data_IF_511723818934
#
_entry.id   IF_511723818934
#
_cell.length_a   1.000
_cell.length_b   1.000
_cell.length_c   1.000
_cell.angle_alpha   90.00
_cell.angle_beta   90.00
_cell.angle_gamma   90.00
#
_symmetry.space_group_name_H-M   'P 1'
#
loop_
_entity.id
_entity.type
_entity.pdbx_description
1 polymer ?
#
# COMPACT_ATOMS: atom_id res chain seq x y z
N UNK A 1 0.42 40.57 -1.45
CA UNK A 1 0.78 39.14 -1.15
C UNK A 1 -0.32 37.78 -1.15
N UNK A 2 0.42 37.33 -2.76
CA UNK A 2 0.17 35.59 -2.77
C UNK A 2 0.36 34.61 -1.72
N UNK A 3 -0.44 34.61 -0.95
CA UNK A 3 -0.85 33.25 -0.26
C UNK A 3 -0.49 31.99 -1.12
N UNK A 4 0.88 32.06 -1.09
CA UNK A 4 1.11 30.44 -1.92
C UNK A 4 0.67 29.35 -1.20
N UNK A 5 -0.11 28.56 -1.13
CA UNK A 5 -0.63 27.68 -0.17
C UNK A 5 0.43 25.93 -0.40
N UNK A 6 0.62 25.78 0.49
CA UNK A 6 2.06 25.10 0.28
C UNK A 6 1.22 23.52 -0.36
N UNK A 7 1.50 23.14 -1.35
CA UNK A 7 1.21 22.19 -2.60
C UNK A 7 1.89 20.54 -0.70
N UNK A 8 1.09 19.73 -0.99
CA UNK A 8 1.28 18.42 -0.47
C UNK A 8 1.24 17.41 -1.16
N UNK A 9 2.31 16.49 -1.19
CA UNK A 9 2.11 14.86 -1.60
C UNK A 9 1.59 13.95 -0.56
N UNK A 10 1.01 13.53 -0.75
CA UNK A 10 0.60 12.06 -0.51
C UNK A 10 1.81 10.36 -0.61
N UNK A 11 2.40 9.94 -0.31
CA UNK A 11 3.02 9.34 -0.11
C UNK A 11 2.12 7.73 0.63
N UNK A 12 2.26 6.89 0.09
CA UNK A 12 2.21 5.86 0.52
C UNK A 12 3.13 4.79 0.56
N UNK A 13 2.87 3.88 1.80
CA UNK A 13 3.49 2.15 1.76
C UNK A 13 2.68 1.71 1.19
N UNK A 14 2.30 0.83 -0.07
CA UNK A 14 1.13 0.62 -0.49
C UNK A 14 0.27 -0.72 0.39
N UNK A 15 1.63 -1.87 0.12
CA UNK A 15 1.58 -3.17 0.91
C UNK A 15 1.43 -2.77 2.26
N UNK A 16 1.82 -2.22 3.00
CA UNK A 16 1.56 -2.04 4.26
C UNK A 16 0.20 -1.24 4.67
N UNK A 17 -0.28 -0.74 4.26
CA UNK A 17 -1.66 -0.43 4.31
C UNK A 17 -2.59 -1.48 3.51
N UNK A 18 -2.27 -1.81 2.15
CA UNK A 18 -3.05 -2.83 1.52
C UNK A 18 -3.48 -4.40 2.77
N UNK A 19 -2.20 -4.22 3.08
CA UNK A 19 -2.21 -5.81 4.54
C UNK A 19 -2.94 -5.17 5.75
N UNK A 20 -2.74 -4.21 6.63
CA UNK A 20 -3.83 -3.87 7.43
C UNK A 20 -5.22 -3.70 7.03
N UNK A 21 -5.03 -3.83 5.47
CA UNK A 21 -6.87 -3.59 5.44
C UNK A 21 -7.60 -4.95 5.28
N UNK A 22 -6.54 -5.74 4.75
CA UNK A 22 -6.86 -7.26 4.43
C UNK A 22 -7.03 -8.08 5.55
N UNK A 23 -6.08 -7.61 6.91
CA UNK A 23 -5.96 -8.01 8.18
C UNK A 23 -7.64 -7.80 9.08
N UNK A 24 -7.52 -6.80 8.80
CA UNK A 24 -8.44 -5.98 9.42
C UNK A 24 -10.10 -5.85 9.34
N UNK A 25 -10.07 -5.96 7.88
CA UNK A 25 -11.86 -6.06 7.25
C UNK A 25 -12.51 -7.26 7.07
N UNK A 26 -12.89 -8.07 7.13
CA UNK A 26 -13.84 -8.93 7.30
C UNK A 26 -14.67 -9.02 5.83
N UNK A 27 -15.12 -8.34 5.43
CA UNK A 27 -15.84 -7.67 4.67
C UNK A 27 -16.07 -8.90 3.07
N UNK A 28 -17.12 -9.17 3.26
CA UNK A 28 -17.50 -10.60 1.80
C UNK A 28 -18.09 -9.96 0.75
N UNK A 29 -17.73 -10.23 -0.65
CA UNK A 29 -18.63 -10.33 -1.72
C UNK A 29 -19.89 -11.03 -1.34
N UNK A 30 -21.02 -10.38 -2.46
CA UNK A 30 -22.17 -11.13 -1.98
C UNK A 30 -22.03 -12.68 -2.66
N UNK A 31 -20.84 -13.40 -3.06
CA UNK A 31 -20.76 -14.70 -3.59
C UNK A 31 -19.95 -15.07 -2.75
N UNK A 32 -19.58 -14.37 -1.18
CA UNK A 32 -18.73 -14.95 -0.19
C UNK A 32 -16.88 -15.01 -0.34
N UNK A 33 -16.91 -14.23 -1.39
CA UNK A 33 -14.99 -14.09 -1.04
C UNK A 33 -14.93 -13.01 -0.66
N UNK A 34 -13.44 -13.14 -0.07
CA UNK A 34 -13.25 -11.99 0.84
C UNK A 34 -12.77 -10.93 0.09
N UNK A 35 -12.88 -9.63 0.46
CA UNK A 35 -13.18 -8.30 -0.50
C UNK A 35 -12.30 -7.22 0.54
N UNK A 36 -12.02 -7.45 2.01
CA UNK A 36 -11.89 -6.53 2.90
C UNK A 36 -10.62 -5.78 2.63
N UNK A 37 -9.66 -6.26 1.92
CA UNK A 37 -8.22 -5.58 1.39
C UNK A 37 -8.35 -4.65 0.81
N UNK A 38 -9.50 -5.14 -0.15
CA UNK A 38 -9.65 -3.69 -1.07
C UNK A 38 -10.70 -2.95 -0.66
N UNK A 39 -11.63 -3.15 -0.03
CA UNK A 39 -12.91 -2.18 0.76
C UNK A 39 -11.94 -1.20 1.56
N UNK A 40 -11.49 -2.23 2.88
CA UNK A 40 -10.32 -1.25 3.89
C UNK A 40 -9.14 -0.50 3.29
N UNK A 41 -8.81 -0.57 1.98
CA UNK A 41 -7.58 0.13 1.36
C UNK A 41 -8.16 1.47 0.96
N UNK A 42 -9.60 1.32 0.10
CA UNK A 42 -10.21 2.59 -0.31
C UNK A 42 -11.09 3.28 0.93
N UNK A 43 -11.31 2.79 2.02
CA UNK A 43 -11.76 3.55 2.89
C UNK A 43 -10.88 4.45 4.09
N UNK A 44 -9.62 3.70 3.51
CA UNK A 44 -8.55 4.08 4.43
C UNK A 44 -7.85 5.56 3.49
N UNK A 45 -7.52 5.18 2.34
CA UNK A 45 -7.17 6.20 1.31
C UNK A 45 -8.44 7.46 1.06
N UNK A 46 -9.44 7.33 1.41
CA UNK A 46 -10.38 8.26 1.67
C UNK A 46 -10.59 9.13 2.65
N UNK A 47 -10.35 8.18 3.89
CA UNK A 47 -9.97 9.04 5.45
C UNK A 47 -8.28 10.34 5.18
N UNK A 48 -7.29 9.67 4.41
CA UNK A 48 -6.20 9.99 4.36
C UNK A 48 -6.26 10.99 3.25
N UNK A 49 -7.19 11.29 2.26
CA UNK A 49 -7.16 12.11 1.54
C UNK A 49 -8.18 13.56 2.16
N UNK A 50 -9.20 13.55 2.84
CA UNK A 50 -9.78 13.78 3.05
C UNK A 50 -8.96 14.79 4.43
N UNK A 51 -8.14 14.04 5.40
CA UNK A 51 -7.43 14.61 6.13
C UNK A 51 -6.04 15.42 6.04
N UNK A 52 -5.14 15.16 4.86
CA UNK A 52 -4.37 15.86 4.17
C UNK A 52 -4.27 16.20 2.94
N UNK A 53 -5.71 16.71 2.51
CA UNK A 53 -5.83 17.73 1.04
C UNK A 53 -4.79 17.67 0.41
N UNK A 54 -4.01 16.86 -0.50
CA UNK A 54 -3.19 16.62 -0.97
C UNK A 54 -3.19 17.13 -2.65
N UNK A 55 -2.40 17.43 -3.09
CA UNK A 55 -1.97 17.63 -4.32
C UNK A 55 -1.53 16.75 -5.36
N UNK A 56 -0.81 15.73 -4.79
CA UNK A 56 -1.42 14.42 -5.75
C UNK A 56 -0.51 13.16 -4.99
N UNK A 57 -1.17 11.92 -4.93
CA UNK A 57 -1.34 11.20 -4.33
C UNK A 57 -0.29 10.10 -4.67
N UNK A 58 0.56 9.34 -4.51
CA UNK A 58 1.50 8.44 -5.06
C UNK A 58 1.48 6.90 -3.73
N UNK A 59 0.83 6.32 -4.66
CA UNK A 59 0.84 4.41 -4.05
C UNK A 59 2.45 3.79 -4.56
N UNK A 60 3.11 3.79 -3.63
CA UNK A 60 4.15 3.13 -4.01
C UNK A 60 4.23 1.25 -2.95
N UNK A 61 4.71 0.60 -4.05
CA UNK A 61 4.59 -1.34 -3.96
C UNK A 61 6.20 -1.55 -3.79
N UNK A 62 6.17 -2.33 -2.86
CA UNK A 62 7.74 -3.00 -2.46
C UNK A 62 7.59 -3.60 -4.25
N UNK A 63 8.55 -3.69 -4.90
CA UNK A 63 9.43 -4.53 -6.15
C UNK A 63 9.39 -5.95 -5.37
N UNK A 64 9.18 -6.58 -6.97
CA UNK A 64 9.82 -8.25 -6.68
C UNK A 64 11.23 -8.18 -6.24
N UNK A 65 11.17 -9.06 -5.25
CA UNK A 65 12.38 -9.50 -4.74
C UNK A 65 13.39 -8.23 -4.12
N UNK A 66 12.56 -7.32 -3.43
CA UNK A 66 12.95 -5.89 -2.81
C UNK A 66 13.68 -6.13 -2.01
N UNK A 67 13.37 -7.25 -0.76
CA UNK A 67 13.98 -7.61 0.68
C UNK A 67 15.37 -8.10 0.13
N UNK A 68 15.91 -8.81 -1.07
CA UNK A 68 16.56 -9.78 -0.76
C UNK A 68 18.50 -9.06 -0.77
N UNK A 69 18.73 -8.05 -1.57
CA UNK A 69 19.67 -6.96 -0.76
C UNK A 69 20.08 -6.88 0.43
N UNK A 70 18.81 -6.15 1.03
CA UNK A 70 19.41 -6.47 2.58
C UNK A 70 19.17 -7.65 3.46
N UNK A 71 18.84 -8.75 3.12
CA UNK A 71 18.93 -10.17 3.25
C UNK A 71 19.96 -10.79 3.05
N UNK A 72 20.79 -10.27 2.02
CA UNK A 72 22.03 -10.47 1.53
C UNK A 72 23.25 -9.61 2.35
N UNK A 73 23.22 -8.56 2.90
CA UNK A 73 23.67 -8.33 3.66
C UNK A 73 23.57 -8.58 4.89
N UNK A 74 22.40 -8.91 5.77
CA UNK A 74 21.89 -9.46 7.14
C UNK A 74 20.63 -10.76 6.69
N UNK A 75 21.44 -11.57 7.18
CA UNK A 75 20.33 -12.87 6.64
C UNK A 75 19.03 -12.76 7.68
N UNK A 76 19.58 -12.08 9.20
CA UNK A 76 18.35 -11.92 9.71
C UNK A 76 17.04 -11.10 9.68
N UNK A 77 17.02 -10.46 8.02
CA UNK A 77 16.45 -9.42 7.89
C UNK A 77 15.40 -9.99 7.63
N UNK A 78 13.68 -9.53 8.36
CA UNK A 78 12.43 -10.44 7.96
C UNK A 78 12.50 -11.79 7.94
N UNK A 79 13.56 -12.60 8.89
CA UNK A 79 13.44 -13.69 8.91
C UNK A 79 12.34 -13.91 10.50
N UNK A 80 11.52 -14.81 10.04
CA UNK A 80 10.59 -15.31 11.74
C UNK A 80 9.20 -14.48 11.53
N UNK A 81 9.24 -13.31 10.25
CA UNK A 81 7.60 -12.98 10.20
C UNK A 81 6.77 -14.23 9.87
N UNK A 82 5.76 -14.04 10.82
CA UNK A 82 4.61 -15.48 10.19
C UNK A 82 4.26 -14.86 9.06
N UNK A 83 3.43 -15.72 8.38
CA UNK A 83 2.47 -15.43 7.28
C UNK A 83 1.29 -14.89 7.76
N UNK A 84 0.91 -13.65 6.64
CA UNK A 84 -0.12 -12.60 7.02
C UNK A 84 -1.11 -13.46 6.46
N UNK A 85 -2.27 -13.28 7.54
CA UNK A 85 -3.07 -14.03 7.56
C UNK A 85 -4.87 -13.06 7.38
N UNK A 86 -6.31 -14.00 6.61
CA UNK A 86 -7.20 -12.86 7.10
C UNK A 86 -7.89 -12.56 8.53
N UNK A 87 -8.61 -12.16 8.22
CA UNK A 87 -9.14 -11.53 9.28
C UNK A 87 -9.78 -13.07 9.72
N UNK A 88 -9.95 -13.14 11.27
CA UNK A 88 -10.57 -14.41 12.10
C UNK A 88 -11.47 -14.71 11.98
N UNK A 89 -12.53 -13.93 11.67
CA UNK A 89 -13.79 -14.01 11.34
C UNK A 89 -13.85 -14.38 9.99
N UNK A 90 -13.15 -14.82 9.45
CA UNK A 90 -13.62 -15.26 7.76
C UNK A 90 -13.06 -16.63 8.35
N UNK A 91 -13.20 -18.18 7.75
CA UNK A 91 -12.55 -19.26 8.41
C UNK A 91 -13.51 -19.88 7.21
N UNK A 92 -13.79 -20.16 5.94
CA UNK A 92 -14.16 -20.40 5.46
C UNK A 92 -13.06 -21.07 3.98
N UNK A 93 -11.94 -20.27 4.09
CA UNK A 93 -10.81 -20.48 2.64
C UNK A 93 -9.96 -21.56 3.62
N UNK A 94 -9.49 -22.51 2.80
CA UNK A 94 -7.81 -23.15 2.95
C UNK A 94 -6.69 -22.45 2.92
N UNK A 95 -5.67 -22.82 3.17
CA UNK A 95 -4.61 -21.87 3.37
C UNK A 95 -4.04 -21.32 1.76
N UNK A 96 -4.52 -21.99 0.72
CA UNK A 96 -3.85 -21.69 -0.69
C UNK A 96 -4.89 -20.86 -1.03
N UNK A 97 -6.36 -21.11 -0.82
CA UNK A 97 -7.90 -20.11 -1.31
C UNK A 97 -7.12 -18.48 -0.81
N UNK A 98 -6.58 -18.37 0.52
CA UNK A 98 -6.70 -17.54 0.88
C UNK A 98 -5.16 -16.70 0.40
N UNK A 99 -4.28 -17.36 0.20
CA UNK A 99 -3.06 -17.05 -0.55
C UNK A 99 -3.51 -15.98 -1.72
N UNK A 100 -4.25 -17.41 -2.77
CA UNK A 100 -5.32 -16.43 -4.30
C UNK A 100 -5.89 -15.56 -4.32
N UNK A 101 -6.85 -15.29 -2.93
CA UNK A 101 -7.47 -14.01 -2.29
C UNK A 101 -7.35 -13.04 -2.06
N UNK A 102 -5.45 -12.99 -1.64
CA UNK A 102 -5.42 -12.00 -1.19
C UNK A 102 -4.31 -11.18 -2.43
N UNK A 103 -3.60 -12.27 -3.27
CA UNK A 103 -3.27 -11.69 -4.37
C UNK A 103 -4.33 -11.18 -5.73
N UNK A 104 -5.52 -11.79 -5.76
CA UNK A 104 -6.88 -11.48 -6.59
C UNK A 104 -7.12 -9.87 -5.61
N UNK A 105 -7.26 -10.13 -4.52
CA UNK A 105 -7.76 -8.43 -4.13
C UNK A 105 -6.32 -7.48 -4.09
N UNK A 106 -5.13 -7.73 -4.15
CA UNK A 106 -3.84 -6.95 -4.07
C UNK A 106 -4.37 -6.04 -5.63
N UNK A 107 -4.18 -7.01 -6.62
CA UNK A 107 -4.43 -7.00 -8.37
C UNK A 107 -5.46 -5.99 -8.61
N UNK A 108 -6.92 -6.44 -8.08
CA UNK A 108 -7.66 -5.79 -8.40
C UNK A 108 -7.83 -4.04 -7.88
N UNK A 109 -7.09 -4.01 -6.49
CA UNK A 109 -7.28 -2.63 -5.69
C UNK A 109 -5.98 -1.74 -6.86
N UNK A 110 -4.84 -2.60 -7.24
CA UNK A 110 -4.25 -2.32 -8.41
C UNK A 110 -4.78 -1.32 -9.45
N UNK A 111 -5.77 -1.93 -10.23
CA UNK A 111 -6.53 -1.78 -11.39
C UNK A 111 -7.62 -0.53 -10.84
N UNK A 112 -8.08 -0.51 -10.07
CA UNK A 112 -9.62 0.22 -9.27
C UNK A 112 -8.72 1.89 -9.41
N UNK A 113 -6.96 1.79 -8.12
CA UNK A 113 -6.17 2.90 -8.50
C UNK A 113 -5.77 3.74 -9.68
N UNK A 114 -5.54 3.06 -10.64
CA UNK A 114 -5.43 2.89 -12.17
C UNK A 114 -6.64 4.27 -12.61
N UNK A 115 -7.76 3.59 -12.13
CA UNK A 115 -9.08 4.41 -12.64
C UNK A 115 -9.11 6.50 -11.79
N UNK A 116 -8.09 6.12 -11.05
CA UNK A 116 -8.37 7.22 -9.93
C UNK A 116 -6.68 8.22 -10.62
N UNK A 117 -6.99 9.71 -10.10
CA UNK A 117 -5.82 10.78 -10.38
C UNK A 117 -4.34 10.55 -9.62
N UNK A 118 -4.29 9.07 -9.66
CA UNK A 118 -3.46 8.07 -8.55
C UNK A 118 -1.97 7.71 -9.06
N UNK A 119 -1.04 8.15 -8.71
CA UNK A 119 -0.17 7.73 -9.38
C UNK A 119 0.68 6.28 -8.82
N UNK A 120 0.88 5.25 -9.40
CA UNK A 120 1.03 3.91 -8.60
C UNK A 120 2.68 3.53 -8.97
N UNK A 121 3.96 3.18 -8.24
CA UNK A 121 5.38 3.23 -8.54
C UNK A 121 5.53 1.64 -7.88
N UNK A 122 6.21 0.89 -8.56
CA UNK A 122 6.93 -0.09 -8.08
C UNK A 122 8.13 -0.46 -9.14
N UNK A 123 9.26 -0.64 -8.14
CA UNK A 123 10.32 -1.05 -8.84
C UNK A 123 11.03 -1.80 -8.66
N UNK A 124 11.75 -3.16 -9.42
CA UNK A 124 12.02 -4.52 -9.06
C UNK A 124 13.26 -4.48 -7.98
N UNK A 125 13.36 -4.89 -7.24
CA UNK A 125 14.49 -5.40 -6.58
C UNK A 125 14.29 -4.05 -5.34
N UNK A 126 13.77 -2.92 -5.14
CA UNK A 126 13.75 -2.00 -4.27
C UNK A 126 12.50 -1.94 -4.04
N UNK A 127 12.31 -1.64 -1.92
CA UNK A 127 11.46 -1.81 -1.20
C UNK A 127 10.44 -0.57 -1.56
N UNK A 128 9.47 -0.65 -0.99
CA UNK A 128 8.94 0.62 -1.27
C UNK A 128 9.04 2.02 -0.06
N UNK A 129 9.57 1.66 0.95
CA UNK A 129 10.27 2.30 1.92
C UNK A 129 11.90 2.97 1.23
N UNK A 130 12.18 2.77 0.49
CA UNK A 130 13.57 3.22 -0.42
C UNK A 130 13.36 4.12 -1.57
N UNK A 131 12.15 3.71 -2.46
CA UNK A 131 11.47 4.62 -3.34
C UNK A 131 10.98 5.56 -2.10
N UNK A 132 10.40 5.93 -1.39
CA UNK A 132 9.74 6.86 -0.67
C UNK A 132 10.74 7.73 0.26
N UNK A 133 11.82 7.23 0.29
CA UNK A 133 12.99 7.96 0.96
C UNK A 133 13.27 9.07 -0.61
N UNK A 134 13.77 7.85 -1.34
CA UNK A 134 14.69 8.77 -2.79
C UNK A 134 13.25 10.06 -3.19
N UNK A 135 12.14 10.17 -3.10
CA UNK A 135 11.15 11.03 -3.50
C UNK A 135 10.86 11.83 -2.68
N UNK A 136 11.26 11.57 -1.62
CA UNK A 136 11.27 13.32 -0.46
C UNK A 136 12.67 14.08 -0.84
N UNK A 137 13.47 13.39 -1.53
CA UNK A 137 14.78 14.29 -1.94
C UNK A 137 14.73 14.64 -3.34
N UNK A 138 13.95 14.63 -4.08
CA UNK A 138 13.39 14.96 -5.74
C UNK A 138 13.68 16.02 -6.09
N UNK A 139 13.82 17.11 -6.65
CA UNK A 139 13.39 18.47 -6.94
C UNK A 139 12.35 19.14 -6.80
N UNK A 140 11.50 17.72 -7.79
CA UNK A 140 9.91 18.21 -8.32
C UNK A 140 9.35 18.03 -6.62
N UNK A 141 9.64 17.57 -5.55
CA UNK A 141 8.89 17.54 -4.02
C UNK A 141 9.74 18.29 -3.00
N UNK A 142 10.64 19.22 -3.65
CA UNK A 142 11.54 20.33 -2.75
C UNK A 142 10.66 21.13 -2.35
N UNK A 143 10.61 21.45 -1.08
CA UNK A 143 9.52 22.40 -0.89
C UNK A 143 7.54 21.90 -0.41
N UNK A 144 7.81 21.19 -1.16
CA UNK A 144 6.67 20.32 -0.65
C UNK A 144 6.50 19.67 0.36
N UNK A 145 4.81 20.02 0.93
CA UNK A 145 4.83 19.25 2.58
C UNK A 145 4.83 17.17 2.12
N UNK A 146 5.19 16.71 2.50
CA UNK A 146 4.97 15.40 2.61
C UNK A 146 3.85 14.48 3.50
N UNK A 147 3.15 14.28 3.31
CA UNK A 147 2.86 13.20 3.92
C UNK A 147 3.06 12.15 3.93
N UNK A 148 3.87 11.00 4.64
CA UNK A 148 3.87 9.64 4.58
C UNK A 148 3.25 8.90 5.42
N UNK A 149 2.64 7.72 4.52
CA UNK A 149 1.51 6.70 5.37
C UNK A 149 2.61 4.88 5.15
#
# INVERSE_FOLDING_TARGET
MTNTEQKRVLLIDSLNLYLRAYIMDPSLTMQGEPCGGIKGSLKILQKLVRDSNPDEIIFIWDGPNGSQKRKSLNKDYKSGRKPIRLNRSVKNLTDEEEMQNKVWQQMRLMEYLNEMPIMQIIIPEVEADDVISYLTQTPKYRGWQKVIV
#
